data_IF_605320496172
#
_entry.id   IF_605320496172
#
_cell.length_a   1.000
_cell.length_b   1.000
_cell.length_c   1.000
_cell.angle_alpha   90.00
_cell.angle_beta   90.00
_cell.angle_gamma   90.00
#
_symmetry.space_group_name_H-M   'P 1'
#
loop_
_entity.id
_entity.type
_entity.pdbx_description
1 polymer ?
#
# COMPACT_ATOMS: atom_id res chain seq x y z
N UNK A 1 0.70 12.77 12.46
CA UNK A 1 -0.72 13.22 12.25
C UNK A 1 -0.57 11.99 10.30
N UNK A 2 -1.55 11.36 10.07
CA UNK A 2 -1.99 11.00 8.29
C UNK A 2 -3.14 11.98 7.86
N UNK A 3 -3.02 11.80 7.11
CA UNK A 3 -3.59 12.40 5.98
C UNK A 3 -4.34 11.58 4.62
N UNK A 4 -5.55 11.85 4.30
CA UNK A 4 -6.22 11.28 3.46
C UNK A 4 -6.62 12.01 2.21
N UNK A 5 -6.61 12.10 1.04
CA UNK A 5 -7.24 12.75 -0.18
C UNK A 5 -7.89 12.02 -1.07
N UNK A 6 -9.44 12.38 -1.10
CA UNK A 6 -9.90 11.65 -2.22
C UNK A 6 -10.30 12.84 -3.08
N UNK A 7 -9.93 12.43 -4.61
CA UNK A 7 -10.23 13.81 -5.81
C UNK A 7 -11.12 12.83 -6.73
N UNK A 8 -11.41 13.51 -7.64
CA UNK A 8 -12.53 12.78 -8.89
C UNK A 8 -11.28 13.30 -9.97
N UNK A 9 -11.10 12.64 -10.52
CA UNK A 9 -9.97 12.52 -12.04
C UNK A 9 -10.89 12.52 -13.50
N UNK A 10 -12.01 12.54 -13.32
CA UNK A 10 -13.03 12.08 -14.47
C UNK A 10 -14.36 11.64 -14.20
N UNK A 11 -15.27 11.46 -14.98
CA UNK A 11 -16.56 11.05 -14.56
C UNK A 11 -16.18 9.77 -14.48
N UNK A 12 -16.81 9.19 -13.32
CA UNK A 12 -16.90 8.29 -12.27
C UNK A 12 -15.12 7.71 -12.27
N UNK A 13 -14.21 8.39 -12.03
CA UNK A 13 -12.74 7.95 -11.36
C UNK A 13 -12.53 8.89 -10.41
N UNK A 14 -11.81 7.96 -9.37
CA UNK A 14 -11.34 8.69 -8.32
C UNK A 14 -9.59 8.40 -8.16
N UNK A 15 -8.80 9.32 -7.72
CA UNK A 15 -8.04 9.21 -7.17
C UNK A 15 -7.65 9.23 -5.41
N UNK A 16 -7.03 8.25 -4.84
CA UNK A 16 -6.98 8.30 -3.18
C UNK A 16 -5.48 8.68 -2.80
N UNK A 17 -5.65 9.57 -2.32
CA UNK A 17 -4.16 9.52 -1.57
C UNK A 17 -3.42 9.69 -0.28
N UNK A 18 -3.10 9.24 0.30
CA UNK A 18 -2.53 8.95 1.32
C UNK A 18 -1.32 9.65 1.79
N UNK A 19 -1.13 10.16 2.98
CA UNK A 19 0.29 10.74 3.51
C UNK A 19 0.63 10.24 4.88
N UNK A 20 1.39 9.57 5.35
CA UNK A 20 1.81 9.38 6.97
C UNK A 20 3.20 9.28 7.13
N UNK A 21 4.15 9.67 8.20
CA UNK A 21 5.15 9.60 8.20
C UNK A 21 5.58 8.10 8.33
N UNK A 22 7.06 8.16 8.28
CA UNK A 22 7.43 6.68 8.59
C UNK A 22 8.93 6.85 9.06
N UNK A 23 9.68 6.53 10.14
CA UNK A 23 10.68 6.59 10.86
C UNK A 23 11.54 6.22 9.65
N UNK A 24 12.89 6.97 10.08
CA UNK A 24 14.25 6.57 9.31
C UNK A 24 14.71 5.02 9.35
N UNK A 25 14.37 4.68 10.67
CA UNK A 25 14.94 3.33 10.69
C UNK A 25 13.85 2.41 10.21
N UNK A 26 12.75 2.66 9.87
CA UNK A 26 11.46 1.85 9.34
C UNK A 26 11.75 1.87 7.61
N UNK A 27 12.40 2.72 6.90
CA UNK A 27 12.03 3.58 5.96
C UNK A 27 12.58 2.35 4.77
N UNK A 28 13.83 1.46 4.99
CA UNK A 28 14.24 0.66 3.81
C UNK A 28 13.53 -0.84 3.94
N UNK A 29 12.96 -1.16 4.95
CA UNK A 29 11.91 -2.35 5.79
C UNK A 29 10.83 -2.58 4.72
N UNK A 30 10.12 -1.00 4.98
CA UNK A 30 9.03 -0.49 4.50
C UNK A 30 9.06 -0.31 2.95
N UNK A 31 9.75 0.29 2.51
CA UNK A 31 10.17 0.56 0.77
C UNK A 31 10.34 -0.70 0.45
N UNK A 32 10.98 -1.52 0.69
CA UNK A 32 11.44 -2.92 0.47
C UNK A 32 10.39 -3.92 0.38
N UNK A 33 9.53 -4.20 1.22
CA UNK A 33 8.04 -4.68 1.13
C UNK A 33 6.78 -4.04 -0.20
N UNK A 34 6.73 -2.58 -0.22
CA UNK A 34 6.23 -1.89 -1.22
C UNK A 34 6.79 -2.15 -2.39
N UNK A 35 8.04 -2.11 -2.72
CA UNK A 35 8.63 -2.17 -4.11
C UNK A 35 8.38 -4.06 -4.62
N UNK A 36 8.13 -4.77 -3.23
CA UNK A 36 7.74 -6.20 -3.92
C UNK A 36 6.50 -6.11 -3.72
N UNK A 37 6.09 -5.63 -3.56
CA UNK A 37 4.44 -5.60 -3.76
C UNK A 37 3.61 -4.87 -5.29
N UNK A 38 4.33 -3.45 -5.35
CA UNK A 38 4.38 -3.41 -6.80
C UNK A 38 5.08 -4.18 -8.24
N UNK A 39 5.86 -4.74 -8.05
CA UNK A 39 6.38 -5.96 -8.95
C UNK A 39 5.71 -7.44 -8.92
N UNK A 40 4.61 -7.45 -8.14
CA UNK A 40 3.55 -8.73 -8.35
C UNK A 40 2.86 -8.20 -9.12
N UNK A 41 2.63 -9.29 -10.24
CA UNK A 41 1.72 -9.64 -11.29
C UNK A 41 0.55 -9.96 -10.57
N UNK A 42 -0.82 -9.32 -11.68
CA UNK A 42 -2.18 -9.38 -10.74
C UNK A 42 -2.33 -11.02 -9.93
N UNK A 43 -1.59 -12.06 -11.11
CA UNK A 43 -1.73 -13.76 -10.60
C UNK A 43 -1.17 -13.49 -9.43
N UNK A 44 0.45 -13.11 -9.21
CA UNK A 44 0.95 -13.14 -8.38
C UNK A 44 0.21 -12.58 -6.76
N UNK A 45 -0.65 -11.43 -7.30
CA UNK A 45 -0.95 -10.62 -6.09
C UNK A 45 -2.62 -11.34 -5.61
N UNK A 46 -3.09 -11.80 -6.28
CA UNK A 46 -4.49 -13.24 -6.08
C UNK A 46 -3.93 -14.58 -5.40
N UNK A 47 -2.70 -14.61 -5.81
CA UNK A 47 -2.29 -16.38 -4.75
C UNK A 47 -1.64 -16.00 -3.41
N UNK A 48 -0.91 -14.75 -3.08
CA UNK A 48 -0.64 -14.14 -2.21
C UNK A 48 -1.66 -13.30 -1.40
N UNK A 49 -2.57 -13.08 -1.87
CA UNK A 49 -4.15 -12.68 -0.82
C UNK A 49 -4.35 -13.86 -0.10
N UNK A 50 -4.58 -15.06 -1.25
CA UNK A 50 -5.23 -16.15 -0.79
C UNK A 50 -4.13 -16.78 0.48
N UNK A 51 -2.72 -16.98 0.13
CA UNK A 51 -2.06 -17.60 1.32
C UNK A 51 -2.50 -16.49 2.88
N UNK A 52 -2.27 -15.56 1.88
CA UNK A 52 -2.33 -14.47 3.51
C UNK A 52 -3.81 -14.67 3.98
N UNK A 53 -4.65 -14.66 3.59
CA UNK A 53 -6.16 -15.10 3.96
C UNK A 53 -6.52 -16.39 4.74
N UNK A 54 -5.60 -17.45 4.08
CA UNK A 54 -5.49 -19.07 4.60
C UNK A 54 -4.60 -18.83 6.14
N UNK A 55 -3.17 -18.00 5.77
CA UNK A 55 -2.71 -17.94 7.60
C UNK A 55 -3.30 -16.77 8.24
N UNK A 56 -4.49 -16.08 8.28
CA UNK A 56 -5.10 -15.61 9.14
C UNK A 56 -5.93 -16.60 9.71
N UNK A 57 -6.78 -17.28 8.94
CA UNK A 57 -7.81 -18.41 9.43
C UNK A 57 -6.69 -19.29 10.21
N UNK A 58 -5.63 -19.49 9.90
CA UNK A 58 -4.42 -20.88 10.58
C UNK A 58 -4.03 -20.22 12.19
N UNK A 59 -4.23 -18.31 12.04
CA UNK A 59 -4.08 -17.72 13.51
C UNK A 59 -2.55 -17.24 13.54
N UNK A 60 -1.72 -17.78 12.26
CA UNK A 60 -0.30 -17.21 12.48
C UNK A 60 0.36 -15.68 12.69
N UNK A 61 -0.41 -15.01 12.10
CA UNK A 61 -0.07 -13.52 11.72
C UNK A 61 -1.27 -12.52 11.82
N UNK A 62 -1.05 -11.46 12.93
CA UNK A 62 -1.48 -10.01 12.83
C UNK A 62 -1.80 -9.49 11.88
N UNK A 63 -3.00 -9.28 10.82
CA UNK A 63 -4.06 -8.80 10.31
C UNK A 63 -3.26 -7.33 9.77
N UNK A 64 -2.10 -7.11 9.54
CA UNK A 64 -1.62 -5.50 9.11
C UNK A 64 -1.28 -5.82 7.45
N UNK A 65 -1.03 -7.07 6.97
CA UNK A 65 -0.71 -7.27 5.31
C UNK A 65 -1.47 -6.90 4.30
N UNK A 66 -3.15 -7.54 4.64
CA UNK A 66 -4.38 -7.85 3.64
C UNK A 66 -4.76 -6.07 3.31
N UNK A 67 -4.24 -5.30 3.53
CA UNK A 67 -5.35 -4.03 3.23
C UNK A 67 -4.28 -3.50 1.98
N UNK A 68 -3.10 -3.85 2.24
CA UNK A 68 -2.35 -3.72 1.00
C UNK A 68 -2.75 -4.19 -0.67
N UNK A 69 -2.61 -5.46 -0.14
CA UNK A 69 -2.60 -6.54 -1.78
C UNK A 69 -4.46 -6.39 -1.81
N UNK A 70 -5.62 -5.96 -1.03
CA UNK A 70 -6.53 -5.42 -1.49
C UNK A 70 -6.60 -4.04 -1.99
N UNK A 71 -5.79 -3.68 -1.99
CA UNK A 71 -6.02 -1.88 -2.72
C UNK A 71 -5.33 -2.29 -3.91
N UNK A 72 -3.90 -3.38 -3.76
CA UNK A 72 -3.01 -3.41 -5.38
C UNK A 72 -4.62 -4.61 -6.05
N UNK A 73 -5.42 -5.05 -6.18
CA UNK A 73 -6.55 -5.48 -6.44
C UNK A 73 -7.80 -5.02 -6.97
N UNK A 74 -7.63 -3.87 -6.20
CA UNK A 74 -9.20 -3.06 -6.82
C UNK A 74 -8.77 -1.63 -7.55
N UNK A 75 -7.61 -1.35 -7.62
CA UNK A 75 -7.05 -0.28 -8.25
C UNK A 75 -6.28 -0.47 -9.64
N UNK A 76 -6.58 0.90 -10.45
CA UNK A 76 -5.87 0.55 -11.61
C UNK A 76 -4.68 0.88 -11.90
N UNK A 77 -3.82 1.37 -10.74
CA UNK A 77 -2.50 2.25 -10.59
C UNK A 77 -2.69 2.32 -9.14
N UNK A 78 -1.78 1.72 -8.23
CA UNK A 78 -0.78 1.89 -6.81
C UNK A 78 0.58 2.27 -7.24
N UNK A 79 0.88 3.67 -6.34
CA UNK A 79 2.24 4.00 -6.63
C UNK A 79 2.70 4.61 -5.08
N UNK A 80 3.56 4.68 -4.71
CA UNK A 80 4.14 5.33 -3.47
C UNK A 80 5.27 6.35 -4.22
N UNK A 81 6.32 7.24 -2.96
CA UNK A 81 6.98 8.18 -2.40
C UNK A 81 7.19 7.61 -1.09
N UNK A 82 8.48 8.19 -0.93
CA UNK A 82 8.97 8.91 0.06
C UNK A 82 10.22 10.46 -0.08
N UNK A 83 9.17 10.98 0.58
CA UNK A 83 10.03 12.75 1.30
C UNK A 83 10.18 12.22 1.81
N UNK A 84 11.60 13.28 1.62
CA UNK A 84 12.67 13.41 3.71
C UNK A 84 11.47 14.46 4.65
N UNK A 85 11.22 14.35 5.68
CA UNK A 85 10.22 15.22 6.59
C UNK A 85 11.31 15.28 7.91
N UNK A 86 12.07 16.27 7.43
CA UNK A 86 13.40 16.19 9.00
C UNK A 86 14.48 14.79 9.00
N UNK A 87 14.37 14.02 10.18
CA UNK A 87 15.25 13.03 10.41
C UNK A 87 14.55 12.28 9.63
N UNK A 88 12.73 12.21 9.56
CA UNK A 88 12.11 11.07 9.11
C UNK A 88 11.55 11.27 7.74
N UNK A 89 10.87 10.22 6.84
CA UNK A 89 10.32 10.35 5.71
C UNK A 89 8.77 10.10 5.98
N UNK A 90 8.14 11.34 4.98
CA UNK A 90 6.89 11.29 4.60
C UNK A 90 6.43 10.26 3.79
N UNK A 91 5.53 9.22 3.70
CA UNK A 91 5.49 8.69 2.87
C UNK A 91 4.17 9.16 2.23
N UNK A 92 4.27 9.09 0.79
CA UNK A 92 2.53 9.31 0.24
C UNK A 92 2.60 8.36 -1.09
N UNK A 93 1.46 7.31 -0.51
CA UNK A 93 0.70 7.06 -1.84
C UNK A 93 -0.52 7.15 -2.65
N UNK A 94 0.01 6.64 -3.77
CA UNK A 94 -1.47 6.85 -4.27
C UNK A 94 -2.29 6.08 -4.90
N UNK A 95 -3.51 5.73 -5.30
CA UNK A 95 -4.25 4.61 -5.75
C UNK A 95 -5.55 5.24 -6.49
N UNK A 96 -5.37 5.16 -7.93
CA UNK A 96 -6.53 5.22 -8.84
C UNK A 96 -7.52 4.26 -9.08
N UNK A 97 -8.42 4.67 -9.16
CA UNK A 97 -9.71 3.36 -9.34
C UNK A 97 -10.69 3.75 -10.55
#
# INVERSE_FOLDING_TARGET
>A
YGAIFIQTTGEDAFSVLSSTIVLADKKDDFEGRLNSLMAMSDEDIDAAYEEQLMNQITGSEKGAGLGLFEIRRQVKTLSFEFEPDGEDFMLVMRADI
#
